data_IF_669998376585
#
_entry.id   IF_669998376585
#
_cell.length_a   1.000
_cell.length_b   1.000
_cell.length_c   1.000
_cell.angle_alpha   90.00
_cell.angle_beta   90.00
_cell.angle_gamma   90.00
#
_symmetry.space_group_name_H-M   'P 1'
#
loop_
_entity.id
_entity.type
_entity.pdbx_description
1 polymer ?
#
# COMPACT_ATOMS: atom_id res chain seq x y z
N UNK A 1 -14.01 8.02 -8.66
CA UNK A 1 -14.60 7.45 -8.35
C UNK A 1 -13.61 6.91 -6.91
N UNK A 2 -13.83 6.04 -5.71
CA UNK A 2 -12.65 6.36 -4.97
C UNK A 2 -12.12 4.33 -4.87
N UNK A 3 -11.11 3.53 -4.52
CA UNK A 3 -10.69 2.57 -4.38
C UNK A 3 -10.58 2.29 -2.44
N UNK A 4 -10.65 1.01 -2.27
CA UNK A 4 -10.28 0.33 -1.50
C UNK A 4 -9.15 -0.23 -1.60
N UNK A 5 -8.53 0.50 -0.14
CA UNK A 5 -7.00 -0.38 0.07
C UNK A 5 -6.96 -1.03 1.37
N UNK A 6 -6.74 -1.91 1.19
CA UNK A 6 -5.77 -3.22 2.41
C UNK A 6 -4.82 -2.64 2.73
N UNK A 7 -4.41 -2.85 4.39
CA UNK A 7 -3.04 -2.92 4.95
C UNK A 7 -2.84 -3.48 5.54
N UNK A 8 -1.68 -4.41 5.50
CA UNK A 8 -1.25 -5.06 6.84
C UNK A 8 0.58 -4.96 6.91
N UNK A 9 0.91 -4.92 8.26
CA UNK A 9 2.25 -5.33 8.30
C UNK A 9 3.11 -6.26 7.24
N UNK A 10 3.86 -5.78 6.68
CA UNK A 10 4.38 -6.40 5.70
C UNK A 10 5.32 -7.79 6.47
N UNK A 11 5.97 -7.76 7.91
CA UNK A 11 6.66 -8.40 8.73
C UNK A 11 5.44 -9.56 9.05
N UNK A 12 4.05 -9.52 8.69
CA UNK A 12 3.06 -10.21 9.54
C UNK A 12 2.80 -11.40 8.05
N UNK A 13 3.44 -11.20 6.80
CA UNK A 13 2.82 -12.33 5.78
C UNK A 13 3.95 -13.45 4.87
N UNK A 14 3.48 -13.91 4.27
CA UNK A 14 4.64 -14.99 3.67
C UNK A 14 5.07 -14.42 2.46
N UNK A 15 6.19 -14.41 2.04
CA UNK A 15 6.68 -13.67 0.47
C UNK A 15 6.71 -14.49 -0.21
N UNK A 16 5.54 -14.10 -1.38
CA UNK A 16 5.94 -14.56 -2.51
C UNK A 16 6.90 -14.45 -4.04
N UNK A 17 7.50 -15.31 -3.61
CA UNK A 17 9.01 -14.73 -4.12
C UNK A 17 10.03 -13.75 -3.80
N UNK A 18 10.85 -13.71 -4.59
CA UNK A 18 11.73 -12.54 -4.14
C UNK A 18 11.68 -10.84 -4.52
N UNK A 19 11.96 -10.17 -3.81
CA UNK A 19 12.61 -8.85 -4.27
C UNK A 19 12.99 -8.35 -5.37
N UNK A 20 12.33 -7.82 -6.14
CA UNK A 20 12.48 -6.98 -7.63
C UNK A 20 13.23 -6.15 -7.21
N UNK A 21 14.41 -5.81 -7.36
CA UNK A 21 15.42 -4.22 -6.78
C UNK A 21 15.14 -3.17 -8.23
N UNK A 22 15.08 -3.84 -9.32
CA UNK A 22 15.00 -2.81 -10.39
C UNK A 22 13.36 -2.48 -10.03
N UNK A 23 12.32 -3.10 -9.43
CA UNK A 23 11.23 -2.38 -9.43
C UNK A 23 10.42 -1.95 -8.14
N UNK A 24 11.78 -1.99 -7.30
CA UNK A 24 11.43 -1.66 -6.13
C UNK A 24 9.96 -2.30 -4.90
N UNK A 25 10.06 -3.31 -5.95
CA UNK A 25 8.77 -4.67 -5.39
C UNK A 25 8.77 -5.80 -4.97
N UNK A 26 7.81 -6.33 -3.99
CA UNK A 26 7.69 -7.75 -3.37
C UNK A 26 6.56 -7.77 -3.81
N UNK A 27 6.26 -9.09 -3.73
CA UNK A 27 4.49 -9.44 -3.41
C UNK A 27 4.26 -10.22 -2.46
N UNK A 28 3.25 -10.76 -1.88
CA UNK A 28 2.98 -11.23 -0.69
C UNK A 28 2.18 -12.09 -0.46
N UNK A 29 1.51 -13.14 -0.07
CA UNK A 29 0.37 -14.25 0.22
C UNK A 29 -0.46 -13.42 1.77
N UNK A 30 -1.74 -13.40 1.30
CA UNK A 30 -2.46 -13.03 2.37
C UNK A 30 -3.73 -13.32 2.49
N UNK A 31 -3.62 -14.11 4.03
CA UNK A 31 -5.17 -15.29 4.34
C UNK A 31 -5.54 -14.53 5.64
N UNK A 32 -4.62 -13.29 5.95
CA UNK A 32 -5.36 -12.74 6.73
C UNK A 32 -6.25 -11.69 6.70
N UNK A 33 -7.22 -11.18 7.50
CA UNK A 33 -8.08 -9.91 7.30
C UNK A 33 -7.25 -8.83 7.85
N UNK A 34 -7.40 -7.56 6.42
CA UNK A 34 -6.50 -7.21 6.33
C UNK A 34 -7.53 -5.79 7.10
N UNK A 35 -6.71 -4.64 7.50
CA UNK A 35 -6.86 -3.13 7.73
C UNK A 35 -7.60 -2.71 6.27
N UNK A 36 -8.99 -2.35 5.75
CA UNK A 36 -9.84 -1.55 4.63
C UNK A 36 -9.88 -0.23 5.26
N UNK A 37 -9.14 0.39 4.02
CA UNK A 37 -9.36 1.99 3.51
C UNK A 37 -10.07 2.52 2.90
N UNK A 38 -10.85 3.56 2.86
CA UNK A 38 -11.56 4.27 1.96
C UNK A 38 -10.62 5.31 1.32
N UNK A 39 -10.07 5.16 -0.27
CA UNK A 39 -9.56 5.94 -0.77
C UNK A 39 -10.63 7.06 -1.43
N UNK A 40 -11.26 7.73 -1.13
CA UNK A 40 -12.13 8.78 -1.69
C UNK A 40 -11.33 10.24 -1.87
N UNK A 41 -11.85 10.87 -2.88
CA UNK A 41 -11.29 12.20 -3.97
C UNK A 41 -10.72 12.98 -2.11
N UNK A 42 -9.58 13.43 -2.25
CA UNK A 42 -9.19 14.93 -1.65
C UNK A 42 -8.33 13.70 -0.17
N UNK A 43 -8.50 12.46 -0.15
CA UNK A 43 -7.99 11.74 0.77
C UNK A 43 -6.56 11.00 0.25
N UNK A 44 -5.91 10.95 1.32
CA UNK A 44 -4.22 10.23 0.45
C UNK A 44 -3.63 9.55 1.87
N UNK A 45 -3.44 8.45 1.81
CA UNK A 45 -2.12 7.55 2.47
C UNK A 45 -1.25 7.15 2.02
N UNK A 46 -0.25 7.43 3.10
CA UNK A 46 1.44 7.12 2.81
C UNK A 46 1.55 5.73 3.27
N UNK A 47 2.08 4.52 2.47
CA UNK A 47 2.45 3.52 2.64
C UNK A 47 4.58 3.79 3.12
N UNK A 48 4.66 3.04 4.12
CA UNK A 48 6.39 3.19 4.07
C UNK A 48 6.62 1.92 3.75
N UNK A 49 7.90 1.19 3.44
CA UNK A 49 8.59 -0.04 3.04
C UNK A 49 7.93 -1.31 3.89
N UNK A 50 7.21 -0.75 5.18
CA UNK A 50 6.93 -1.95 6.06
C UNK A 50 5.64 -2.21 6.03
N UNK A 51 4.60 -1.24 5.18
CA UNK A 51 3.69 -1.48 4.61
C UNK A 51 3.20 -2.22 3.69
N UNK A 52 2.84 -3.69 3.65
CA UNK A 52 2.27 -4.22 2.42
C UNK A 52 0.64 -3.60 2.52
N UNK A 53 0.29 -3.27 0.97
CA UNK A 53 -1.05 -2.93 0.59
C UNK A 53 -1.48 -3.24 -0.64
N UNK A 54 -2.67 -3.17 -0.65
CA UNK A 54 -3.36 -3.82 -1.61
C UNK A 54 -4.69 -2.91 -2.30
N UNK A 55 -3.97 -2.18 -3.57
CA UNK A 55 -5.15 -1.16 -3.96
C UNK A 55 -5.95 -1.91 -4.83
N UNK A 56 -6.76 -0.85 -6.21
CA UNK A 56 -7.32 -1.35 -7.19
C UNK A 56 -8.62 -2.21 -6.27
N UNK A 57 -9.07 -2.06 -5.27
CA UNK A 57 -10.55 -3.02 -4.82
C UNK A 57 -11.31 -1.91 -4.89
N UNK A 58 -12.87 -2.43 -5.44
CA UNK A 58 -14.23 -1.65 -4.98
C UNK A 58 -14.39 -1.20 -3.70
N UNK A 59 -15.02 -0.27 -4.09
CA UNK A 59 -15.54 0.68 -2.94
C UNK A 59 -17.28 -0.03 -2.79
N UNK A 60 -17.59 -0.36 -4.07
CA UNK A 60 -19.40 -0.62 -4.22
C UNK A 60 -19.24 -1.70 -5.37
N UNK A 61 -20.44 -2.29 -5.27
CA UNK A 61 -20.49 -3.61 -6.54
C UNK A 61 -19.88 -3.81 -7.67
N UNK A 62 -19.36 -3.70 -8.33
CA UNK A 62 -18.83 -3.89 -9.65
C UNK A 62 -17.01 -2.86 -9.83
N UNK A 63 -16.68 -2.88 -10.81
CA UNK A 63 -15.63 -2.54 -11.31
C UNK A 63 -16.06 -1.12 -11.50
N UNK A 64 -14.93 0.10 -11.90
CA UNK A 64 -15.24 1.54 -11.81
C UNK A 64 -14.37 1.92 -12.11
N UNK A 65 -13.71 3.33 -13.00
CA UNK A 65 -13.02 4.26 -13.62
C UNK A 65 -12.63 4.72 -12.36
N UNK A 66 -11.53 4.68 -11.54
CA UNK A 66 -10.88 5.72 -10.72
C UNK A 66 -9.76 6.42 -10.80
N UNK A 67 -9.55 7.77 -11.34
CA UNK A 67 -7.88 8.37 -11.69
C UNK A 67 -7.61 8.73 -10.47
N UNK A 68 -6.18 7.91 -9.92
CA UNK A 68 -5.51 8.28 -8.56
C UNK A 68 -3.78 8.69 -9.07
N UNK A 69 -3.12 9.32 -8.43
CA UNK A 69 -1.66 9.44 -8.33
C UNK A 69 -1.04 8.33 -7.12
N UNK A 70 -0.30 8.22 -7.27
CA UNK A 70 1.24 7.06 -6.87
C UNK A 70 2.43 8.27 -6.69
N UNK A 71 2.57 8.85 -5.85
CA UNK A 71 4.03 9.22 -5.52
C UNK A 71 4.94 8.51 -4.62
N UNK A 72 6.15 8.33 -5.43
CA UNK A 72 7.16 7.75 -5.33
C UNK A 72 8.36 8.62 -4.50
N UNK A 73 8.22 8.29 -3.43
CA UNK A 73 9.44 9.39 -2.80
C UNK A 73 10.55 8.60 -1.94
N UNK A 74 12.17 8.65 -2.01
CA UNK A 74 12.75 8.11 -1.40
C UNK A 74 12.84 8.08 0.01
N UNK A 75 13.57 6.49 0.57
CA UNK A 75 12.88 6.99 2.45
C UNK A 75 14.14 7.72 2.93
N UNK A 76 15.36 7.58 2.06
CA UNK A 76 16.35 8.64 2.55
C UNK A 76 16.32 10.47 2.75
N UNK A 77 14.98 10.62 2.22
CA UNK A 77 14.33 11.69 1.91
C UNK A 77 13.78 12.33 3.02
N UNK A 78 13.16 11.03 4.26
CA UNK A 78 12.80 11.41 5.56
C UNK A 78 13.58 11.47 6.51
N UNK A 79 14.54 11.87 6.87
CA UNK A 79 15.62 12.45 7.56
C UNK A 79 14.71 11.20 9.21
N UNK A 80 15.52 10.44 10.20
CA UNK A 80 15.25 10.29 10.91
C UNK A 80 16.04 11.29 12.10
N UNK A 81 15.41 12.17 12.62
CA UNK A 81 15.22 12.82 13.84
C UNK A 81 14.97 11.32 15.25
N UNK A 82 15.95 11.36 15.85
CA UNK A 82 15.95 10.12 16.94
C UNK A 82 15.49 11.56 17.85
N UNK A 83 14.12 10.98 18.27
CA UNK A 83 13.57 11.67 19.30
C UNK A 83 14.11 10.75 20.06
N UNK A 84 14.53 11.44 21.57
CA UNK A 84 15.04 10.44 22.45
C UNK A 84 13.10 9.69 23.35
#
# INVERSE_FOLDING_TARGET
GGEVLEWLPRGSLVADGDYDERKDLAFYQSDAPAVRLAAMPGVFSIFNPLDAHRGGIQVEAGPTEVLKLVVKIPVAAFSSSNHP
#
